data_IF_831140758696
#
_entry.id   IF_831140758696
#
_cell.length_a   1.000
_cell.length_b   1.000
_cell.length_c   1.000
_cell.angle_alpha   90.00
_cell.angle_beta   90.00
_cell.angle_gamma   90.00
#
_symmetry.space_group_name_H-M   'P 1'
#
loop_
_entity.id
_entity.type
_entity.pdbx_description
1 polymer ?
#
# COMPACT_ATOMS: atom_id res chain seq x y z
N UNK A 1 -35.52 18.88 -5.72
CA UNK A 1 -36.86 17.99 -5.72
C UNK A 1 -36.24 17.87 -3.71
N UNK A 2 -37.42 17.74 -3.20
CA UNK A 2 -37.33 17.39 -1.54
C UNK A 2 -37.06 15.76 -1.27
N UNK A 3 -36.32 15.21 -0.86
CA UNK A 3 -35.89 13.74 -0.85
C UNK A 3 -36.82 13.45 0.08
N UNK A 4 -37.61 12.42 -0.14
CA UNK A 4 -38.78 12.09 0.77
C UNK A 4 -37.74 11.31 2.01
N UNK A 5 -38.29 11.07 3.55
CA UNK A 5 -37.77 10.73 4.30
C UNK A 5 -37.08 9.27 4.43
N UNK A 6 -38.51 8.57 3.55
CA UNK A 6 -37.88 7.04 3.08
C UNK A 6 -36.51 7.17 1.75
N UNK A 7 -36.94 7.90 0.61
CA UNK A 7 -35.89 8.07 0.21
C UNK A 7 -34.06 8.15 0.70
N UNK A 8 -34.38 9.18 1.26
CA UNK A 8 -33.00 9.50 1.90
C UNK A 8 -32.38 8.01 2.59
N UNK A 9 -33.43 7.90 3.24
CA UNK A 9 -33.11 6.40 4.24
C UNK A 9 -32.60 5.17 3.34
N UNK A 10 -33.39 5.23 2.56
CA UNK A 10 -33.30 4.04 1.20
C UNK A 10 -31.88 4.22 0.93
N UNK A 11 -31.70 5.48 0.23
CA UNK A 11 -30.49 6.18 -0.46
C UNK A 11 -29.11 5.45 0.63
N UNK A 12 -29.11 5.91 1.67
CA UNK A 12 -28.09 5.67 2.53
C UNK A 12 -27.90 3.98 2.98
N UNK A 13 -29.11 3.05 2.76
CA UNK A 13 -28.78 1.97 3.19
C UNK A 13 -28.42 1.48 1.71
N UNK A 14 -28.93 1.88 0.76
CA UNK A 14 -27.81 1.14 -0.45
C UNK A 14 -26.46 1.90 -0.65
N UNK A 15 -26.46 3.14 -0.18
CA UNK A 15 -24.81 3.47 -0.51
C UNK A 15 -23.92 2.35 0.58
N UNK A 16 -24.28 2.26 1.63
CA UNK A 16 -23.90 1.66 2.27
C UNK A 16 -23.51 -0.11 1.99
N UNK A 17 -24.26 -0.58 1.52
CA UNK A 17 -24.42 -1.76 0.96
C UNK A 17 -23.20 -1.62 -0.39
N UNK A 18 -23.52 -0.56 -1.28
CA UNK A 18 -22.53 -0.32 -2.62
C UNK A 18 -21.16 -0.35 -1.72
N UNK A 19 -20.70 0.22 -0.95
CA UNK A 19 -19.54 0.83 -0.13
C UNK A 19 -19.09 -0.80 0.35
N UNK A 20 -19.81 -1.72 0.73
CA UNK A 20 -19.51 -2.62 1.46
C UNK A 20 -19.44 -3.96 0.29
N UNK A 21 -19.95 -3.79 -0.96
CA UNK A 21 -19.23 -5.02 -2.27
C UNK A 21 -18.40 -4.42 -3.10
N UNK A 22 -17.88 -3.13 -2.65
CA UNK A 22 -16.40 -2.52 -2.89
C UNK A 22 -17.03 -1.78 -4.45
N UNK A 23 -18.53 -1.55 -4.89
CA UNK A 23 -18.76 -0.42 -5.85
C UNK A 23 -18.65 1.27 -5.55
N UNK A 24 -18.54 1.40 -4.34
CA UNK A 24 -18.07 2.84 -4.32
C UNK A 24 -17.05 2.92 -3.18
N UNK A 25 -15.90 3.51 -3.53
CA UNK A 25 -15.06 3.81 -2.52
C UNK A 25 -15.08 5.02 -1.38
N UNK A 26 -15.00 5.01 -0.43
CA UNK A 26 -15.19 6.42 0.48
C UNK A 26 -14.17 7.11 0.62
N UNK A 27 -14.67 8.38 0.69
CA UNK A 27 -13.61 9.28 0.03
C UNK A 27 -13.35 9.53 2.29
N UNK A 28 -12.16 9.87 2.39
CA UNK A 28 -11.47 10.04 3.63
C UNK A 28 -12.64 11.13 4.50
N UNK A 29 -13.34 11.80 4.16
CA UNK A 29 -14.45 12.82 4.81
C UNK A 29 -15.25 11.49 5.36
N UNK A 30 -15.60 10.69 4.13
CA UNK A 30 -16.37 9.68 4.56
C UNK A 30 -16.38 8.77 5.50
N UNK A 31 -15.02 8.35 5.52
CA UNK A 31 -14.82 7.36 6.67
C UNK A 31 -15.13 7.99 8.00
N UNK A 32 -14.35 9.13 8.55
CA UNK A 32 -14.67 10.17 9.63
C UNK A 32 -16.04 9.96 10.02
N UNK A 33 -17.29 9.91 8.90
CA UNK A 33 -18.42 10.42 9.10
C UNK A 33 -18.84 8.86 9.15
N UNK A 34 -18.28 7.71 9.06
CA UNK A 34 -18.75 6.63 9.63
C UNK A 34 -18.30 6.03 10.81
N UNK A 35 -17.34 6.72 11.54
CA UNK A 35 -17.05 6.35 13.12
C UNK A 35 -18.37 6.13 14.01
N UNK A 36 -19.35 7.01 13.48
CA UNK A 36 -20.57 6.63 14.76
C UNK A 36 -22.26 7.22 13.66
N UNK A 37 -22.54 7.10 14.59
CA UNK A 37 -24.19 6.80 13.94
C UNK A 37 -24.67 8.14 14.01
N UNK A 38 -24.09 9.31 14.92
CA UNK A 38 -24.40 10.38 14.99
C UNK A 38 -23.35 11.43 14.01
N UNK A 39 -22.32 11.03 14.07
CA UNK A 39 -21.54 11.81 12.16
C UNK A 39 -22.00 10.90 11.14
N UNK A 40 -22.79 9.81 11.02
CA UNK A 40 -23.53 9.49 9.63
C UNK A 40 -24.57 9.76 9.62
N UNK A 41 -25.48 10.29 10.54
CA UNK A 41 -26.40 10.96 10.30
C UNK A 41 -26.10 12.57 9.58
N UNK A 42 -25.02 13.37 9.80
CA UNK A 42 -24.14 14.21 9.09
C UNK A 42 -23.77 14.10 7.62
N UNK A 43 -23.53 12.49 7.50
CA UNK A 43 -23.48 12.72 6.31
C UNK A 43 -23.81 13.08 5.35
N UNK A 44 -23.59 13.64 4.05
CA UNK A 44 -24.60 13.87 2.93
C UNK A 44 -23.61 14.04 1.36
N UNK A 45 -24.59 12.40 0.84
CA UNK A 45 -23.48 12.30 -0.69
C UNK A 45 -24.68 12.69 -1.75
N UNK A 46 -24.11 13.78 -2.39
CA UNK A 46 -24.88 14.32 -3.84
C UNK A 46 -25.33 13.67 -4.15
N UNK A 47 -26.81 13.85 -4.94
CA UNK A 47 -27.40 12.72 -5.64
C UNK A 47 -27.94 11.63 -5.14
N UNK A 48 -27.58 11.38 -3.67
CA UNK A 48 -27.86 9.76 -3.29
C UNK A 48 -29.04 10.24 -1.77
N UNK A 49 -28.47 11.34 -0.99
CA UNK A 49 -28.97 11.40 0.73
C UNK A 49 -28.54 12.59 0.53
N UNK A 50 -29.45 13.33 1.65
CA UNK A 50 -29.39 14.63 2.41
C UNK A 50 -28.83 14.49 4.27
N UNK A 51 -28.40 14.98 4.83
CA UNK A 51 -28.36 15.13 5.78
C UNK A 51 -29.59 15.00 6.72
N UNK A 52 -29.76 14.03 7.56
CA UNK A 52 -31.06 13.74 8.55
C UNK A 52 -30.77 13.89 9.81
N UNK A 53 -31.46 13.77 10.49
CA UNK A 53 -31.90 13.92 12.29
C UNK A 53 -31.57 12.25 12.72
N UNK A 54 -30.73 11.98 13.88
CA UNK A 54 -30.45 10.86 14.34
C UNK A 54 -31.91 10.14 14.84
N UNK A 55 -33.07 11.34 15.36
CA UNK A 55 -34.13 10.69 16.02
C UNK A 55 -34.78 10.08 14.96
N UNK A 56 -34.75 11.03 14.00
CA UNK A 56 -35.95 10.92 12.52
C UNK A 56 -35.60 9.58 12.19
N UNK A 57 -33.90 9.05 11.46
CA UNK A 57 -33.61 8.04 11.21
C UNK A 57 -33.82 6.84 11.93
N UNK A 58 -33.83 7.39 13.72
CA UNK A 58 -33.99 5.92 14.18
C UNK A 58 -35.45 5.31 14.16
N UNK A 59 -36.67 6.32 14.83
CA UNK A 59 -37.63 6.26 14.79
C UNK A 59 -38.19 5.63 13.49
N UNK A 60 -38.00 6.26 12.15
CA UNK A 60 -38.34 5.53 10.73
C UNK A 60 -38.05 4.03 10.66
N UNK A 61 -36.62 3.56 10.62
CA UNK A 61 -36.07 2.12 10.83
C UNK A 61 -36.38 1.78 12.09
N UNK A 62 -36.92 1.79 13.32
CA UNK A 62 -37.72 0.97 14.06
C UNK A 62 -38.92 0.64 13.80
N UNK A 63 -39.56 1.48 12.93
CA UNK A 63 -40.93 1.41 12.93
C UNK A 63 -41.82 1.13 11.51
N UNK A 64 -40.53 0.75 10.53
CA UNK A 64 -41.05 0.52 8.97
C UNK A 64 -39.86 -0.65 8.51
N UNK A 65 -41.01 -1.50 7.47
CA UNK A 65 -39.36 -1.95 6.89
C UNK A 65 -39.09 -1.74 5.61
N UNK A 66 -38.35 -2.08 4.36
CA UNK A 66 -38.46 -2.00 3.09
C UNK A 66 -38.66 -2.90 2.50
N UNK A 67 -39.17 -3.64 1.95
CA UNK A 67 -39.43 -4.86 1.27
C UNK A 67 -38.34 -5.66 0.21
N UNK A 68 -37.38 -4.58 -0.16
CA UNK A 68 -36.74 -4.98 -1.62
C UNK A 68 -35.55 -4.94 -0.72
N UNK A 69 -35.33 -4.64 0.99
CA UNK A 69 -33.79 -5.18 1.62
C UNK A 69 -34.28 -5.84 2.35
N UNK A 70 -33.75 -6.61 2.06
CA UNK A 70 -33.68 -8.29 2.28
C UNK A 70 -31.91 -8.44 3.57
N UNK A 71 -32.63 -8.41 5.20
CA UNK A 71 -31.55 -8.56 6.05
C UNK A 71 -32.01 -9.64 7.38
N UNK A 72 -31.07 -9.98 7.84
CA UNK A 72 -31.10 -10.41 9.08
C UNK A 72 -31.48 -10.26 10.64
N UNK A 73 -30.97 -9.15 10.60
CA UNK A 73 -31.33 -7.92 12.27
C UNK A 73 -32.96 -8.13 12.23
N UNK A 74 -33.31 -7.54 13.57
CA UNK A 74 -34.70 -7.11 14.11
C UNK A 74 -35.04 -6.34 13.59
N UNK A 75 -34.53 -5.40 12.69
CA UNK A 75 -35.43 -4.56 12.40
C UNK A 75 -33.72 -3.36 11.78
N UNK A 76 -34.35 -2.37 10.79
CA UNK A 76 -33.13 -1.34 9.72
C UNK A 76 -32.90 -0.70 10.41
N UNK A 77 -32.53 -0.35 11.67
CA UNK A 77 -31.58 0.50 12.53
C UNK A 77 -30.56 -0.65 13.21
N UNK A 78 -31.13 -1.57 13.54
CA UNK A 78 -29.98 -2.77 14.02
C UNK A 78 -29.02 -3.41 12.52
N UNK A 79 -29.83 -3.09 11.62
CA UNK A 79 -29.09 -3.96 10.08
C UNK A 79 -27.93 -2.40 9.67
N UNK A 80 -28.69 -1.41 9.98
CA UNK A 80 -27.77 -0.14 9.16
C UNK A 80 -26.87 0.00 10.23
N UNK A 81 -26.77 0.08 11.53
CA UNK A 81 -25.47 0.29 12.61
C UNK A 81 -24.41 -1.24 12.40
N UNK A 82 -24.99 -2.37 12.33
CA UNK A 82 -23.85 -3.18 12.11
C UNK A 82 -23.38 -3.31 10.50
N UNK A 83 -23.99 -2.88 9.58
CA UNK A 83 -23.07 -2.64 8.40
C UNK A 83 -22.24 -1.58 8.15
N UNK A 84 -22.61 -0.68 8.85
CA UNK A 84 -22.22 0.92 9.18
C UNK A 84 -20.45 0.11 9.95
N UNK A 85 -20.69 -0.37 11.14
CA UNK A 85 -19.80 -0.59 12.13
C UNK A 85 -18.71 -1.56 11.54
N UNK A 86 -19.39 -2.49 10.45
CA UNK A 86 -18.48 -4.01 9.82
C UNK A 86 -17.62 -2.66 8.76
N UNK A 87 -18.35 -1.93 7.92
CA UNK A 87 -17.30 -1.38 6.90
C UNK A 87 -16.10 0.06 7.69
N UNK A 88 -16.75 0.45 8.58
CA UNK A 88 -16.14 1.14 9.44
C UNK A 88 -14.57 0.23 10.12
N UNK A 89 -15.02 -1.16 10.47
CA UNK A 89 -13.59 -1.40 11.28
C UNK A 89 -13.24 -2.45 9.83
N UNK A 90 -13.42 -2.36 9.02
CA UNK A 90 -12.89 -3.50 7.68
C UNK A 90 -11.83 -2.08 7.27
N UNK A 91 -12.44 -0.67 7.03
CA UNK A 91 -11.44 0.68 6.84
C UNK A 91 -10.74 0.46 7.85
N UNK A 92 -10.91 0.59 8.77
CA UNK A 92 -9.58 1.13 10.07
C UNK A 92 -8.78 -0.29 10.04
N UNK A 93 -9.06 -1.33 9.82
CA UNK A 93 -7.61 -2.08 9.60
C UNK A 93 -6.86 -2.37 8.11
N UNK A 94 -7.57 -1.30 7.07
CA UNK A 94 -6.67 -1.41 5.84
C UNK A 94 -5.71 -0.08 6.35
N UNK A 95 -6.28 0.94 7.17
CA UNK A 95 -5.77 1.90 7.05
C UNK A 95 -4.33 1.91 8.41
N UNK A 96 -4.60 0.99 9.18
CA UNK A 96 -3.75 0.47 10.46
C UNK A 96 -2.37 -0.51 9.45
N UNK A 97 -2.83 -0.69 7.92
CA UNK A 97 -1.17 -0.98 7.54
C UNK A 97 -0.97 0.55 6.24
N UNK A 98 -1.24 1.17 6.65
CA UNK A 98 -0.88 2.86 5.71
C UNK A 98 0.07 3.62 6.26
N UNK A 99 0.69 3.04 7.93
CA UNK A 99 1.78 3.91 8.53
C UNK A 99 2.66 2.59 7.52
N UNK A 100 3.02 3.24 6.02
CA UNK A 100 4.37 2.81 5.27
C UNK A 100 4.80 3.86 6.77
N UNK A 101 5.51 3.22 7.40
CA UNK A 101 6.68 3.29 7.87
C UNK A 101 7.75 3.84 7.53
N UNK A 102 7.95 5.50 7.25
CA UNK A 102 8.89 6.06 6.45
C UNK A 102 10.61 4.80 7.26
N UNK A 103 11.26 4.72 5.86
CA UNK A 103 12.13 3.85 6.05
C UNK A 103 13.42 4.36 7.24
N UNK A 104 13.68 3.39 8.32
CA UNK A 104 14.51 4.68 9.10
C UNK A 104 15.92 4.60 8.63
N UNK A 105 16.44 5.29 9.06
CA UNK A 105 18.30 5.67 8.80
C UNK A 105 18.66 4.82 8.94
N UNK A 106 18.88 3.82 9.07
CA UNK A 106 19.23 2.51 8.93
C UNK A 106 18.80 1.63 8.01
N UNK A 107 17.48 1.12 7.61
CA UNK A 107 16.89 0.48 7.00
C UNK A 107 17.60 1.06 5.71
N UNK A 108 17.47 2.89 5.17
CA UNK A 108 17.73 3.30 3.87
C UNK A 108 20.04 3.21 3.61
N UNK A 109 20.54 2.97 4.74
CA UNK A 109 21.92 2.71 4.96
C UNK A 109 21.91 1.10 4.38
N UNK A 110 21.14 -0.07 4.92
CA UNK A 110 21.17 -1.32 4.89
C UNK A 110 20.99 -1.09 3.18
N UNK A 111 19.56 -0.24 2.77
CA UNK A 111 19.59 -0.42 1.25
C UNK A 111 20.39 0.14 0.55
N UNK A 112 21.05 1.37 0.88
CA UNK A 112 22.19 1.81 0.04
C UNK A 112 23.37 0.97 -0.49
N UNK A 113 23.62 0.01 0.85
CA UNK A 113 24.66 -1.35 0.75
C UNK A 113 24.07 -2.37 0.02
N UNK A 114 22.91 -2.82 -0.04
CA UNK A 114 22.28 -3.77 -0.58
C UNK A 114 22.10 -3.37 -2.30
N UNK A 115 21.69 -1.94 -2.88
CA UNK A 115 22.01 -1.44 -3.93
C UNK A 115 23.59 -1.82 -4.72
N UNK A 116 24.54 -0.65 -3.82
CA UNK A 116 26.11 -1.16 -4.41
C UNK A 116 26.48 -2.20 -4.51
N UNK A 117 26.20 -3.02 -3.65
CA UNK A 117 26.29 -4.90 -3.52
C UNK A 117 25.95 -5.23 -5.24
N UNK A 118 24.93 -4.76 -5.00
CA UNK A 118 23.86 -5.72 -6.14
C UNK A 118 24.51 -4.87 -7.86
N UNK A 119 24.29 -3.75 -7.54
CA UNK A 119 25.10 -2.65 -8.96
C UNK A 119 26.75 -3.28 -9.26
N UNK A 120 27.92 -3.59 -8.35
CA UNK A 120 28.98 -4.61 -8.04
C UNK A 120 29.29 -5.67 -8.60
N UNK A 121 27.86 -6.67 -8.25
CA UNK A 121 27.62 -7.91 -9.01
C UNK A 121 27.37 -7.74 -10.28
N UNK A 122 26.50 -6.66 -10.63
CA UNK A 122 26.11 -6.69 -12.32
C UNK A 122 27.64 -6.29 -12.98
N UNK A 123 27.96 -4.95 -12.35
CA UNK A 123 29.43 -5.05 -13.12
C UNK A 123 30.55 -6.27 -13.73
N UNK A 124 30.91 -6.62 -12.75
CA UNK A 124 31.68 -7.75 -13.03
C UNK A 124 30.87 -8.59 -13.53
N UNK A 125 29.93 -9.36 -13.47
CA UNK A 125 29.22 -10.05 -14.55
C UNK A 125 29.26 -9.73 -16.09
N UNK A 126 28.98 -8.26 -16.26
CA UNK A 126 29.19 -7.47 -17.65
C UNK A 126 30.33 -7.48 -18.09
N UNK A 127 31.61 -6.85 -17.25
CA UNK A 127 32.79 -7.23 -16.85
C UNK A 127 33.49 -8.24 -17.77
N UNK A 128 33.08 -9.64 -17.29
CA UNK A 128 33.33 -10.73 -17.63
C UNK A 128 32.99 -11.56 -19.08
N UNK A 129 31.91 -10.85 -18.83
CA UNK A 129 30.98 -11.23 -20.64
C UNK A 129 32.13 -10.19 -21.55
N UNK A 130 32.30 -9.40 -21.49
CA UNK A 130 32.65 -8.14 -22.46
C UNK A 130 34.37 -9.35 -22.46
N UNK A 131 34.66 -9.30 -21.30
CA UNK A 131 36.73 -10.09 -21.92
C UNK A 131 36.39 -10.91 -22.35
N UNK A 132 35.53 -12.08 -21.77
CA UNK A 132 35.48 -13.15 -22.53
C UNK A 132 35.20 -13.29 -24.15
N UNK A 133 33.78 -12.53 -24.12
CA UNK A 133 33.59 -11.95 -25.86
C UNK A 133 35.11 -11.69 -26.68
N UNK A 134 35.53 -10.73 -26.40
CA UNK A 134 37.27 -10.29 -26.86
C UNK A 134 37.77 -11.18 -26.79
N UNK A 135 37.86 -11.99 -26.15
CA UNK A 135 38.81 -12.88 -25.72
C UNK A 135 38.44 -14.30 -26.87
N UNK A 136 37.85 -14.68 -26.87
CA UNK A 136 36.99 -15.92 -28.00
C UNK A 136 36.44 -15.99 -28.99
N UNK A 137 35.84 -14.54 -29.61
CA UNK A 137 35.42 -14.26 -30.89
C UNK A 137 36.37 -14.56 -31.64
N UNK A 138 36.61 -14.69 -32.51
CA UNK A 138 37.14 -14.92 -33.81
C UNK A 138 36.62 -13.70 -34.88
N UNK A 139 35.32 -13.75 -34.99
CA UNK A 139 35.13 -12.46 -35.99
C UNK A 139 34.60 -11.39 -35.75
N UNK A 140 35.28 -11.00 -34.43
CA UNK A 140 35.10 -9.04 -34.25
C UNK A 140 36.70 -9.52 -34.78
N UNK A 141 36.48 -7.83 -35.54
CA UNK A 141 37.40 -7.59 -36.03
C UNK A 141 38.67 -6.58 -35.23
N UNK A 142 40.23 -6.35 -35.85
CA UNK A 142 40.83 -6.08 -34.22
C UNK A 142 40.76 -4.67 -33.75
N UNK A 143 40.16 -3.52 -34.49
CA UNK A 143 39.75 -2.27 -34.19
C UNK A 143 38.61 -2.26 -32.91
N UNK A 144 37.20 -2.96 -33.31
CA UNK A 144 36.65 -3.47 -32.92
C UNK A 144 36.89 -3.65 -30.93
N UNK A 145 37.77 -5.09 -31.53
CA UNK A 145 38.17 -5.82 -30.48
C UNK A 145 39.36 -4.41 -29.26
N UNK A 146 39.77 -3.79 -29.95
CA UNK A 146 41.16 -2.86 -29.35
C UNK A 146 40.40 -1.77 -28.44
N UNK A 147 39.49 -1.46 -29.40
CA UNK A 147 38.38 -0.54 -28.41
C UNK A 147 37.77 -0.56 -27.26
N UNK A 148 37.08 -2.10 -27.43
CA UNK A 148 36.52 -2.80 -26.53
C UNK A 148 37.00 -3.13 -24.95
N UNK A 149 38.63 -3.77 -25.20
CA UNK A 149 39.76 -4.02 -24.02
C UNK A 149 40.17 -2.22 -23.43
N UNK A 150 40.38 -1.74 -24.48
CA UNK A 150 40.51 0.36 -23.89
C UNK A 150 39.63 0.09 -23.02
N UNK A 151 38.10 0.37 -23.08
CA UNK A 151 37.55 0.49 -22.43
C UNK A 151 36.95 -0.38 -21.40
N UNK A 152 37.40 -1.61 -21.25
CA UNK A 152 37.70 -2.31 -20.00
C UNK A 152 38.62 -2.11 -19.03
N UNK A 153 39.74 -1.10 -19.40
CA UNK A 153 40.57 -1.49 -18.81
C UNK A 153 40.54 0.39 -18.22
N UNK A 154 39.83 0.66 -18.94
CA UNK A 154 39.28 2.39 -18.17
C UNK A 154 38.37 2.04 -17.04
N UNK A 155 37.58 0.89 -17.54
CA UNK A 155 36.47 0.89 -16.45
C UNK A 155 36.52 -0.21 -15.24
N UNK A 156 37.52 -0.76 -15.40
CA UNK A 156 38.55 -1.40 -14.35
C UNK A 156 39.30 -0.25 -13.56
N UNK A 157 40.16 0.41 -13.37
CA UNK A 157 41.09 1.27 -13.58
C UNK A 157 39.38 2.39 -12.15
N UNK A 158 38.37 2.53 -12.65
CA UNK A 158 37.37 3.81 -12.55
C UNK A 158 36.74 2.69 -11.51
N UNK A 159 36.54 1.18 -11.54
CA UNK A 159 35.79 0.77 -10.34
C UNK A 159 36.94 0.44 -9.35
N UNK A 160 38.26 0.23 -9.35
CA UNK A 160 38.90 0.25 -8.20
C UNK A 160 39.01 1.55 -7.50
N UNK A 161 38.99 2.79 -8.37
CA UNK A 161 38.73 4.08 -7.72
C UNK A 161 37.85 4.13 -6.65
N UNK A 162 36.44 3.26 -6.99
CA UNK A 162 35.59 3.54 -5.71
C UNK A 162 35.78 3.17 -4.47
N UNK A 163 36.21 3.72 -3.46
CA UNK A 163 36.84 3.02 -1.71
C UNK A 163 35.45 4.01 -1.23
N UNK A 164 35.38 3.12 -0.35
CA UNK A 164 34.29 3.48 0.84
C UNK A 164 35.19 4.75 1.47
N UNK A 165 35.06 5.71 2.38
CA UNK A 165 35.24 6.21 2.69
C UNK A 165 36.39 6.05 4.22
N UNK A 166 37.58 5.86 3.92
CA UNK A 166 38.46 5.03 5.37
C UNK A 166 37.55 5.51 6.63
N UNK A 167 37.39 6.49 6.96
CA UNK A 167 36.36 7.20 8.06
C UNK A 167 35.38 6.52 8.61
N UNK A 168 35.21 5.32 8.04
CA UNK A 168 33.53 4.97 8.38
C UNK A 168 33.66 4.17 9.47
N UNK A 169 33.19 3.88 10.62
CA UNK A 169 33.49 3.37 11.88
C UNK A 169 33.34 1.51 11.76
N UNK A 170 33.99 1.09 11.75
CA UNK A 170 33.95 -0.29 12.15
C UNK A 170 32.31 -1.12 12.49
N UNK A 171 32.14 -1.44 12.00
CA UNK A 171 30.63 -2.22 12.52
C UNK A 171 31.45 -3.47 13.30
N UNK A 172 31.23 -3.59 14.54
CA UNK A 172 31.53 -5.18 15.03
C UNK A 172 30.55 -6.20 14.41
N UNK A 173 30.91 -6.84 13.50
CA UNK A 173 30.18 -8.07 13.14
C UNK A 173 29.83 -9.10 14.36
N UNK A 174 28.46 -8.94 14.43
CA UNK A 174 28.21 -9.77 15.41
C UNK A 174 28.19 -10.97 14.66
N UNK A 175 28.32 -12.63 15.30
CA UNK A 175 27.64 -13.67 15.02
C UNK A 175 26.39 -13.98 15.39
N UNK A 176 25.19 -14.35 14.61
CA UNK A 176 23.76 -14.72 15.27
C UNK A 176 24.02 -16.49 14.88
N UNK A 177 24.55 -16.80 16.20
CA UNK A 177 24.31 -18.19 16.64
C UNK A 177 22.93 -18.91 16.01
N UNK A 178 22.09 -19.60 15.37
CA UNK A 178 21.15 -19.99 15.11
C UNK A 178 21.37 -21.50 15.70
N UNK A 179 20.71 -21.43 17.08
CA UNK A 179 20.53 -22.83 17.51
C UNK A 179 18.91 -23.08 18.02
N UNK A 180 18.25 -23.76 17.34
CA UNK A 180 16.98 -24.39 17.92
C UNK A 180 17.08 -24.51 19.24
N UNK A 181 16.36 -24.20 20.26
CA UNK A 181 15.62 -24.16 21.43
C UNK A 181 14.73 -25.41 21.26
N UNK A 182 15.27 -26.41 21.25
CA UNK A 182 14.25 -27.52 21.36
C UNK A 182 13.73 -27.72 22.77
N UNK A 183 12.34 -27.72 22.73
CA UNK A 183 11.30 -27.76 23.86
C UNK A 183 11.30 -29.22 24.58
#
# INVERSE_FOLDING_TARGET
MRTSTADNIRGRIYWLQSVWEGRVTPTRLHHDKLADMKKFCTLEVKNEFDKISYNTLKHFCTSHSFLEITHTSENLWEYMRSLRANIYATLKKARTNDDIDQPTPEMKINEAYNQAQLATCAYLELFRFFKTLVESDTSLNYATKTQITNFLYESSLRFEGIYANQNSPTKAWSVIQGGKGDA
#
